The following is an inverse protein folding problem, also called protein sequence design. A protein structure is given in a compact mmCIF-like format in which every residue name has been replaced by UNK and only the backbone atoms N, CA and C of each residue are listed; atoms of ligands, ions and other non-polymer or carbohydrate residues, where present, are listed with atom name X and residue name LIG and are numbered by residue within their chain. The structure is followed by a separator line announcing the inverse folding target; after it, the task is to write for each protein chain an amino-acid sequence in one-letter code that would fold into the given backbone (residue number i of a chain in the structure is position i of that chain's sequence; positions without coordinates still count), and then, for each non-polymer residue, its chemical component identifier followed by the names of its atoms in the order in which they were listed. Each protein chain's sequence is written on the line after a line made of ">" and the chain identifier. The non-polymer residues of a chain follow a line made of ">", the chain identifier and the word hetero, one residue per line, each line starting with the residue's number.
data_IF_840823513462
#
_entry.id   IF_840823513462
#
_cell.length_a   1.000
_cell.length_b   1.000
_cell.length_c   1.000
_cell.angle_alpha   90.00
_cell.angle_beta   90.00
_cell.angle_gamma   90.00
#
_symmetry.space_group_name_H-M   'P 1'
#
loop_
_entity.id
_entity.type
_entity.pdbx_description
1 polymer ?
#
# COMPACT_ATOMS: atom_id res chain seq x y z
N UNK A 1 -1.76 22.99 21.93
CA UNK A 1 -1.74 21.63 21.42
C UNK A 1 -1.28 22.51 19.94
N UNK A 2 -0.29 22.23 19.18
CA UNK A 2 0.18 22.37 18.00
C UNK A 2 -0.80 21.27 16.72
N UNK A 3 -1.11 21.84 16.04
CA UNK A 3 -2.21 20.87 14.98
C UNK A 3 -1.01 20.10 14.38
N UNK A 4 -1.64 19.02 13.66
CA UNK A 4 -0.63 18.19 13.31
C UNK A 4 -0.39 18.71 11.72
N UNK A 5 0.89 18.93 11.30
CA UNK A 5 1.33 19.51 9.99
C UNK A 5 1.25 18.36 9.14
N UNK A 6 0.92 19.03 8.33
CA UNK A 6 0.31 17.62 6.76
C UNK A 6 2.20 17.58 6.02
N UNK A 7 2.29 16.58 6.00
CA UNK A 7 3.50 15.99 5.12
C UNK A 7 3.36 17.36 3.80
N UNK A 8 4.69 18.14 3.23
CA UNK A 8 4.56 18.75 2.45
C UNK A 8 5.13 17.73 1.43
N UNK A 9 5.29 17.61 -0.14
CA UNK A 9 5.56 17.05 -0.91
C UNK A 9 6.90 16.60 -1.29
N UNK A 10 8.03 17.72 -0.60
CA UNK A 10 9.20 17.70 -0.58
C UNK A 10 9.63 16.36 0.67
N UNK A 11 8.38 16.78 2.07
CA UNK A 11 8.85 15.61 2.66
C UNK A 11 8.48 14.18 2.71
N UNK A 12 7.34 14.15 1.35
CA UNK A 12 7.29 12.96 1.21
C UNK A 12 8.31 12.10 0.30
N UNK A 13 8.94 12.89 -0.60
CA UNK A 13 9.98 12.45 -1.46
C UNK A 13 11.05 11.78 -0.62
N UNK A 14 11.57 12.93 0.21
CA UNK A 14 12.66 12.74 0.99
C UNK A 14 12.50 11.26 1.62
N UNK A 15 11.21 10.59 2.33
CA UNK A 15 10.77 9.59 2.82
C UNK A 15 10.91 8.26 1.76
N UNK A 16 10.10 8.80 0.89
CA UNK A 16 9.71 8.02 -0.23
C UNK A 16 11.86 7.11 -1.00
N UNK A 17 12.63 7.96 -0.54
CA UNK A 17 13.52 7.95 -1.27
C UNK A 17 14.64 7.27 -0.03
N UNK A 18 14.47 7.50 0.94
CA UNK A 18 14.78 6.46 2.48
C UNK A 18 14.31 5.16 2.43
N UNK A 19 13.22 5.08 2.23
CA UNK A 19 12.96 4.03 2.03
C UNK A 19 12.58 2.94 1.31
N UNK A 20 13.16 3.33 0.02
CA UNK A 20 13.23 2.83 -1.40
C UNK A 20 14.98 1.84 -0.85
N UNK A 21 15.71 1.96 0.19
CA UNK A 21 16.82 1.53 0.53
C UNK A 21 16.24 -0.13 1.43
N UNK A 22 15.43 0.20 1.93
CA UNK A 22 15.01 -0.57 3.08
C UNK A 22 14.08 -1.39 2.52
N UNK A 23 12.81 -1.42 1.50
CA UNK A 23 11.93 -1.93 0.80
C UNK A 23 11.97 -3.39 0.74
N UNK A 24 13.12 -3.90 1.07
CA UNK A 24 13.40 -5.61 0.98
C UNK A 24 13.56 -6.19 2.31
N UNK A 25 13.13 -5.32 3.33
CA UNK A 25 13.43 -5.63 4.77
C UNK A 25 11.57 -5.38 4.88
N UNK A 26 11.24 -3.96 4.82
CA UNK A 26 9.88 -3.41 4.98
C UNK A 26 8.69 -4.12 4.29
N UNK A 27 8.91 -4.41 3.01
CA UNK A 27 8.01 -5.27 2.24
C UNK A 27 8.07 -6.89 2.44
N UNK A 28 8.50 -7.39 3.27
CA UNK A 28 8.75 -8.86 3.50
C UNK A 28 7.47 -9.00 4.08
N UNK A 29 6.58 -9.82 3.38
CA UNK A 29 5.01 -10.18 3.89
C UNK A 29 5.40 -11.09 5.01
N UNK A 30 6.45 -11.98 5.44
CA UNK A 30 6.50 -12.97 7.28
C UNK A 30 7.00 -12.14 7.74
N UNK A 31 6.85 -13.11 8.79
CA UNK A 31 5.78 -12.36 10.24
C UNK A 31 6.86 -13.12 11.57
N UNK A 32 7.78 -13.83 10.97
CA UNK A 32 8.08 -14.53 12.03
C UNK A 32 8.98 -13.18 13.16
N UNK A 33 9.42 -13.99 14.74
CA UNK A 33 10.28 -12.92 15.50
C UNK A 33 11.58 -12.06 14.98
N UNK A 34 12.15 -12.73 13.67
CA UNK A 34 13.41 -12.04 13.73
C UNK A 34 13.07 -10.74 12.88
N UNK A 35 11.91 -11.24 11.36
CA UNK A 35 11.67 -10.81 10.77
C UNK A 35 10.98 -9.41 11.04
N UNK A 36 10.00 -9.45 12.33
CA UNK A 36 9.50 -8.49 13.28
C UNK A 36 10.58 -7.15 13.58
N UNK A 37 11.38 -8.23 14.31
CA UNK A 37 12.68 -7.78 14.63
C UNK A 37 13.78 -6.54 13.44
N UNK A 38 14.00 -7.50 12.10
CA UNK A 38 14.56 -6.63 11.39
C UNK A 38 13.72 -5.29 11.01
N UNK A 39 12.30 -5.52 10.97
CA UNK A 39 11.43 -4.16 10.34
C UNK A 39 11.83 -3.29 11.80
N UNK A 40 11.53 -3.82 12.68
CA UNK A 40 11.51 -2.50 13.92
C UNK A 40 13.06 -1.67 13.86
N UNK A 41 14.19 -2.38 13.55
CA UNK A 41 15.65 -2.02 13.22
C UNK A 41 15.23 -1.37 11.70
N UNK A 42 14.81 -1.79 11.08
CA UNK A 42 14.96 -0.49 9.53
C UNK A 42 13.56 0.46 10.06
N UNK A 43 12.85 0.20 10.40
CA UNK A 43 11.93 1.68 10.67
C UNK A 43 13.06 2.51 11.78
N UNK A 44 13.64 2.24 12.78
CA UNK A 44 15.13 3.05 13.41
C UNK A 44 15.54 3.92 12.59
N UNK A 45 16.24 3.20 11.68
CA UNK A 45 17.02 3.79 10.84
C UNK A 45 16.01 4.81 9.93
N UNK A 46 15.61 3.96 9.48
CA UNK A 46 14.39 5.60 8.51
C UNK A 46 14.03 6.46 9.30
N UNK A 47 13.57 6.28 10.35
CA UNK A 47 13.46 7.43 11.27
C UNK A 47 14.60 8.64 11.55
N UNK A 48 15.09 8.28 11.48
CA UNK A 48 17.08 8.59 12.06
C UNK A 48 17.03 9.16 11.07
N UNK A 49 17.53 8.49 9.85
CA UNK A 49 17.94 9.49 8.14
C UNK A 49 16.71 10.32 8.17
N UNK A 50 15.26 10.12 8.25
CA UNK A 50 14.26 10.98 7.90
C UNK A 50 14.52 12.40 9.09
N UNK A 51 14.88 12.06 10.19
CA UNK A 51 14.84 13.23 10.89
C UNK A 51 16.40 14.34 11.26
N UNK A 52 17.12 13.55 10.61
CA UNK A 52 18.66 13.74 10.44
C UNK A 52 18.73 15.10 8.95
N UNK A 53 17.56 14.70 8.38
CA UNK A 53 17.47 15.63 6.83
C UNK A 53 17.40 17.44 7.60
N UNK A 54 18.39 18.22 6.98
CA UNK A 54 18.19 19.43 7.23
C UNK A 54 16.90 20.12 6.72
N UNK A 55 16.24 19.88 5.98
CA UNK A 55 14.82 20.01 4.81
C UNK A 55 13.60 19.77 6.50
N UNK A 56 13.83 18.94 7.22
CA UNK A 56 12.80 18.29 8.15
C UNK A 56 12.74 19.33 9.10
N UNK A 57 12.03 19.84 9.33
CA UNK A 57 11.39 20.96 10.53
C UNK A 57 10.74 20.57 11.80
N UNK A 58 10.48 19.04 11.46
CA UNK A 58 9.69 18.78 12.67
C UNK A 58 9.98 17.09 12.88
N UNK A 59 10.38 16.42 14.15
CA UNK A 59 10.86 14.81 14.03
C UNK A 59 9.82 14.33 13.83
N UNK A 60 9.79 13.45 13.09
CA UNK A 60 8.48 11.86 12.92
C UNK A 60 9.41 10.89 13.61
N UNK A 61 8.70 10.16 14.09
CA UNK A 61 8.90 8.23 14.38
C UNK A 61 8.12 7.79 14.48
N UNK A 62 6.78 7.40 15.37
CA UNK A 62 5.42 6.69 14.65
C UNK A 62 5.15 7.15 13.64
N UNK A 63 4.78 8.57 13.28
CA UNK A 63 3.97 8.69 11.99
C UNK A 63 4.57 8.62 10.57
N UNK A 64 5.71 8.15 10.87
CA UNK A 64 6.53 7.28 8.86
C UNK A 64 6.11 6.24 8.77
N UNK A 65 5.80 5.11 9.74
CA UNK A 65 4.98 3.80 9.34
C UNK A 65 3.61 4.42 9.02
N UNK A 66 2.92 5.13 9.83
CA UNK A 66 1.58 5.56 8.74
C UNK A 66 1.17 6.36 7.85
N UNK A 67 2.54 7.27 7.58
CA UNK A 67 2.43 7.68 6.44
C UNK A 67 2.70 7.10 5.17
N UNK A 68 3.25 5.64 5.27
CA UNK A 68 3.45 4.66 4.65
C UNK A 68 2.23 3.92 4.16
N UNK A 69 1.81 3.40 5.79
CA UNK A 69 0.39 2.41 5.13
C UNK A 69 -0.64 3.44 4.65
N UNK A 70 -0.74 5.16 4.58
CA UNK A 70 -1.61 6.23 4.10
C UNK A 70 -1.15 5.92 2.97
N UNK A 71 0.06 6.25 2.19
CA UNK A 71 0.33 6.22 0.82
C UNK A 71 0.34 5.28 -0.30
N UNK A 72 0.22 3.65 0.51
CA UNK A 72 -0.12 2.87 -0.15
C UNK A 72 -1.64 2.35 -0.49
N UNK A 73 -2.54 2.80 1.05
CA UNK A 73 -3.61 2.72 0.49
C UNK A 73 -4.41 3.64 -0.06
N UNK A 74 -3.65 4.84 0.04
CA UNK A 74 -4.51 5.94 -1.37
C UNK A 74 -3.74 5.58 -2.93
N UNK A 75 -3.03 4.53 -3.18
CA UNK A 75 -2.79 4.05 -4.29
C UNK A 75 -3.10 2.80 -4.90
N UNK A 76 -4.03 1.88 -4.18
CA UNK A 76 -5.07 0.92 -3.51
C UNK A 76 -6.41 1.39 -3.79
N UNK A 77 -6.59 2.30 -3.98
CA UNK A 77 -7.95 3.09 -4.16
C UNK A 77 -8.31 4.02 -5.11
N UNK A 78 -7.35 4.05 -5.99
CA UNK A 78 -7.01 4.67 -7.31
C UNK A 78 -6.99 3.60 -8.22
N UNK A 79 -6.23 2.53 -8.04
CA UNK A 79 -6.37 1.32 -8.83
C UNK A 79 -7.79 0.62 -8.64
N UNK A 80 -8.00 0.36 -7.49
CA UNK A 80 -9.73 -0.32 -7.25
C UNK A 80 -10.61 0.69 -8.05
N UNK A 81 -10.71 1.72 -8.20
CA UNK A 81 -11.73 2.76 -8.64
C UNK A 81 -11.41 2.84 -10.26
N UNK A 82 -10.07 2.22 -10.68
CA UNK A 82 -9.87 2.39 -11.91
C UNK A 82 -10.33 0.43 -12.63
N UNK A 83 -10.29 -0.13 -11.72
CA UNK A 83 -11.07 -1.43 -12.08
C UNK A 83 -12.46 -1.59 -11.98
N UNK A 84 -13.05 -0.78 -11.08
CA UNK A 84 -14.15 -1.17 -10.77
C UNK A 84 -14.81 -0.19 -12.29
N UNK A 85 -14.42 1.08 -12.64
CA UNK A 85 -14.88 1.53 -13.65
C UNK A 85 -14.37 0.58 -15.38
N UNK A 86 -13.23 -0.13 -15.37
CA UNK A 86 -13.45 -1.07 -16.34
C UNK A 86 -14.13 -1.83 -16.56
N UNK A 87 -14.50 -2.52 -15.60
CA UNK A 87 -15.48 -3.48 -15.36
C UNK A 87 -16.96 -3.22 -15.71
N UNK A 88 -17.65 -2.00 -15.62
CA UNK A 88 -18.74 -0.63 -16.01
C UNK A 88 -18.82 -0.62 -16.91
N UNK A 89 -19.17 -1.58 -17.94
CA UNK A 89 -19.46 -1.44 -19.19
C UNK A 89 -20.66 -0.48 -19.59
N UNK A 90 -21.34 0.52 -18.41
CA UNK A 90 -22.18 1.26 -18.59
C UNK A 90 -21.51 2.44 -18.78
N UNK A 91 -22.27 3.43 -19.50
CA UNK A 91 -22.24 4.86 -20.14
C UNK A 91 -21.68 5.93 -19.28
N UNK A 92 -20.72 5.60 -18.32
CA UNK A 92 -20.31 6.65 -17.55
C UNK A 92 -19.37 7.46 -18.12
N UNK A 93 -19.17 8.83 -17.19
CA UNK A 93 -18.02 9.40 -17.76
C UNK A 93 -16.93 9.16 -17.69
N UNK A 94 -15.90 10.16 -18.63
CA UNK A 94 -14.65 9.45 -18.67
C UNK A 94 -13.74 9.33 -17.84
N UNK A 95 -13.09 8.16 -17.26
CA UNK A 95 -12.42 8.28 -16.38
C UNK A 95 -11.47 9.31 -15.93
N UNK A 96 -11.02 9.93 -14.66
CA UNK A 96 -10.11 10.83 -14.28
C UNK A 96 -8.67 9.93 -14.85
N UNK A 97 -7.96 10.97 -14.86
CA UNK A 97 -6.34 10.52 -15.56
C UNK A 97 -6.23 9.86 -14.06
N UNK A 98 -5.97 8.56 -14.19
CA UNK A 98 -5.12 7.78 -13.06
C UNK A 98 -3.44 7.88 -12.73
N UNK A 99 -2.97 8.74 -11.72
CA UNK A 99 -2.06 9.02 -10.90
C UNK A 99 -1.85 8.23 -9.99
N UNK A 100 -0.69 7.24 -10.79
CA UNK A 100 -0.07 6.14 -10.04
C UNK A 100 1.66 7.28 -9.96
N UNK A 101 1.63 7.27 -8.92
CA UNK A 101 3.09 7.42 -8.27
C UNK A 101 4.04 6.02 -8.75
N UNK A 102 5.12 7.03 -9.22
CA UNK A 102 6.14 5.86 -9.67
C UNK A 102 7.06 4.99 -8.45
N UNK A 103 7.23 5.95 -7.67
CA UNK A 103 8.29 5.41 -6.83
C UNK A 103 7.52 4.75 -5.73
N UNK A 104 6.38 4.72 -5.83
CA UNK A 104 5.48 3.88 -4.59
C UNK A 104 5.13 2.60 -5.26
N UNK A 105 4.88 2.94 -6.77
CA UNK A 105 5.21 2.02 -7.46
C UNK A 105 6.41 0.67 -7.45
N UNK A 106 7.46 1.39 -7.27
CA UNK A 106 8.67 0.97 -7.53
C UNK A 106 9.53 0.05 -5.61
N UNK A 107 8.59 1.00 -4.93
CA UNK A 107 8.76 0.12 -3.49
C UNK A 107 7.99 -1.06 -3.65
N UNK A 108 6.71 -1.09 -4.00
CA UNK A 108 6.13 -1.79 -3.54
C UNK A 108 5.26 -2.45 -4.81
N UNK A 109 5.41 -3.18 -5.80
CA UNK A 109 5.68 -3.45 -7.19
C UNK A 109 4.22 -4.55 -7.01
N UNK A 110 4.06 -5.25 -5.96
CA UNK A 110 2.59 -6.56 -5.75
C UNK A 110 1.54 -5.78 -5.27
N UNK A 111 1.78 -4.51 -5.01
CA UNK A 111 0.26 -3.27 -5.18
C UNK A 111 -0.48 -3.48 -6.41
N UNK A 112 0.03 -3.35 -7.44
CA UNK A 112 0.00 -3.62 -8.33
C UNK A 112 -0.68 -5.32 -9.43
N UNK A 113 -0.29 -6.20 -8.22
CA UNK A 113 -0.26 -7.62 -8.94
C UNK A 113 -1.91 -7.77 -8.85
N UNK A 114 -2.43 -8.04 -9.82
CA UNK A 114 -4.29 -8.21 -9.43
C UNK A 114 -4.12 -9.59 -9.41
N UNK A 115 -4.53 -10.01 -8.41
CA UNK A 115 -5.07 -11.05 -7.73
C UNK A 115 -6.14 -11.69 -8.57
N UNK A 116 -6.31 -12.43 -9.47
CA UNK A 116 -7.51 -12.93 -10.23
C UNK A 116 -8.19 -12.89 -8.98
N UNK A 117 -9.71 -12.21 -9.40
CA UNK A 117 -10.77 -12.78 -8.42
C UNK A 117 -11.16 -13.94 -8.67
N UNK A 118 -10.84 -14.67 -7.51
CA UNK A 118 -11.31 -15.98 -7.59
C UNK A 118 -12.56 -15.70 -6.77
N UNK A 119 -14.14 -15.88 -7.72
CA UNK A 119 -14.98 -15.47 -7.17
C UNK A 119 -15.50 -15.71 -5.96
N UNK A 120 -15.61 -14.85 -4.91
CA UNK A 120 -16.00 -14.98 -3.32
C UNK A 120 -17.38 -14.67 -3.28
N UNK A 121 -17.96 -15.55 -4.64
CA UNK A 121 -19.41 -16.00 -3.70
C UNK A 121 -19.93 -16.80 -2.90
N UNK A 122 -19.74 -16.67 -1.26
CA UNK A 122 -20.08 -16.67 -0.58
C UNK A 122 -21.31 -18.28 -0.96
N UNK A 123 -21.45 -19.46 -1.86
CA UNK A 123 -21.65 -20.30 -1.83
C UNK A 123 -21.14 -20.83 -0.84
N UNK A 124 -22.03 -20.92 0.65
CA UNK A 124 -22.21 -21.76 1.50
C UNK A 124 -22.51 -23.42 1.06
N UNK A 125 -21.77 -24.53 2.12
CA UNK A 125 -21.39 -25.54 0.89
C UNK A 125 -22.22 -26.52 0.82
N UNK A 126 -23.52 -25.99 1.25
CA UNK A 126 -24.86 -26.86 1.29
C UNK A 126 -25.65 -27.06 0.13
N UNK A 127 -25.53 -26.27 -1.27
CA UNK A 127 -25.15 -26.30 -2.54
C UNK A 127 -24.71 -27.19 -3.47
N UNK A 128 -23.53 -27.82 -3.03
CA UNK A 128 -22.90 -28.57 -4.21
C UNK A 128 -23.33 -30.31 -4.20
N UNK A 129 -24.10 -30.83 -3.12
CA UNK A 129 -24.36 -32.13 -2.82
C UNK A 129 -25.54 -32.33 -3.42
N UNK A 130 -26.27 -31.58 -4.84
CA UNK A 130 -27.45 -32.04 -5.54
C UNK A 130 -27.39 -31.88 -6.80
N UNK A 131 -26.12 -32.47 -7.76
CA UNK A 131 -25.92 -32.55 -9.22
C UNK A 131 -25.06 -33.48 -9.70
N UNK A 132 -24.69 -34.36 -9.00
CA UNK A 132 -23.62 -35.36 -9.34
C UNK A 132 -24.15 -36.90 -9.41
N UNK A 133 -25.84 -37.20 -9.84
CA UNK A 133 -25.98 -38.46 -9.97
C UNK A 133 -27.18 -38.39 -10.69
N UNK A 134 -26.81 -38.62 -12.22
CA UNK A 134 -27.84 -38.64 -13.23
C UNK A 134 -26.86 -38.46 -14.29
N UNK A 135 -25.78 -39.81 -15.24
CA UNK A 135 -26.64 -40.60 -15.58
C UNK A 135 -25.52 -41.56 -16.48
#
# INVERSE_FOLDING_TARGET
>A
MSKSKHYSAVEKKIFLEILKDFKHVIEVKKSDSSTLRDKEVAWSEICKRYNDCTVILQERTVQLKKLWANLKQSQREVLTKEKQARLSTGDGPPLAEINIDPDIALITPHLMETTPVLFSSNMTENEINGKYFSI
#
